data_IF_923448809016
#
_entry.id   IF_923448809016
#
_cell.length_a   1.000
_cell.length_b   1.000
_cell.length_c   1.000
_cell.angle_alpha   90.00
_cell.angle_beta   90.00
_cell.angle_gamma   90.00
#
_symmetry.space_group_name_H-M   'P 1'
#
loop_
_entity.id
_entity.type
_entity.pdbx_description
1 polymer ?
#
# COMPACT_ATOMS: atom_id res chain seq x y z
N UNK A 1 7.75 -8.41 -19.45
CA UNK A 1 6.88 -8.32 -18.45
C UNK A 1 6.33 -9.68 -17.64
N UNK A 2 6.79 -9.73 -16.71
CA UNK A 2 6.09 -10.92 -15.43
C UNK A 2 5.72 -10.70 -14.76
N UNK A 3 4.53 -11.27 -13.78
CA UNK A 3 4.06 -10.84 -12.55
C UNK A 3 4.83 -12.11 -11.84
N UNK A 4 5.45 -11.17 -10.91
CA UNK A 4 6.01 -11.38 -9.74
C UNK A 4 4.91 -12.10 -8.42
N UNK A 5 5.09 -12.93 -7.94
CA UNK A 5 4.52 -13.02 -6.69
C UNK A 5 5.22 -14.05 -5.40
N UNK A 6 5.74 -13.78 -4.36
CA UNK A 6 6.01 -14.44 -3.15
C UNK A 6 5.10 -14.60 -2.53
N UNK A 7 5.34 -15.82 -1.70
CA UNK A 7 4.10 -15.94 -1.10
C UNK A 7 5.00 -16.72 0.25
N UNK A 8 5.04 -16.46 1.80
CA UNK A 8 6.34 -16.30 2.85
C UNK A 8 5.36 -17.09 4.18
N UNK A 9 5.60 -17.60 4.81
CA UNK A 9 5.07 -17.87 6.22
C UNK A 9 6.12 -17.99 7.23
N UNK A 10 5.86 -17.24 8.33
CA UNK A 10 7.02 -17.40 9.70
C UNK A 10 5.72 -17.99 11.01
N UNK A 11 7.04 -19.24 11.71
CA UNK A 11 6.43 -19.88 12.33
C UNK A 11 6.97 -19.67 13.74
N UNK A 12 5.81 -19.13 15.01
CA UNK A 12 6.65 -19.29 16.62
C UNK A 12 6.65 -20.26 17.15
N UNK A 13 7.88 -20.39 18.03
CA UNK A 13 7.85 -21.34 18.86
C UNK A 13 6.57 -21.96 18.77
N UNK A 14 7.09 -24.03 19.02
CA UNK A 14 5.97 -25.01 19.04
C UNK A 14 4.98 -25.15 17.38
N UNK A 15 6.12 -24.52 16.29
CA UNK A 15 4.72 -24.58 14.82
C UNK A 15 3.47 -24.42 15.13
N UNK A 16 3.44 -22.93 15.62
CA UNK A 16 2.35 -21.87 15.39
C UNK A 16 2.93 -21.04 13.97
N UNK A 17 1.87 -20.96 13.14
CA UNK A 17 2.04 -19.76 11.70
C UNK A 17 2.09 -18.46 12.82
N UNK A 18 2.71 -17.67 12.85
CA UNK A 18 2.40 -16.54 13.21
C UNK A 18 2.05 -15.16 12.24
N UNK A 19 2.41 -15.47 10.44
CA UNK A 19 2.35 -14.49 9.98
C UNK A 19 2.03 -15.33 8.24
N UNK A 20 1.31 -15.17 7.59
CA UNK A 20 1.63 -15.40 6.67
C UNK A 20 1.77 -14.11 5.31
N UNK A 21 2.70 -13.98 4.40
CA UNK A 21 2.42 -12.42 4.22
C UNK A 21 2.69 -13.14 2.50
N UNK A 22 1.84 -12.54 1.62
CA UNK A 22 1.70 -12.55 -0.04
C UNK A 22 1.88 -11.16 -0.77
N UNK A 23 3.11 -10.95 -1.14
CA UNK A 23 3.90 -9.96 -2.08
C UNK A 23 3.07 -10.39 -3.76
N UNK A 24 2.51 -9.14 -4.35
CA UNK A 24 2.54 -8.98 -5.30
C UNK A 24 2.77 -8.00 -6.27
N UNK A 25 3.66 -8.24 -7.28
CA UNK A 25 4.03 -7.04 -8.31
C UNK A 25 4.20 -7.13 -9.67
N UNK A 26 3.87 -6.67 -10.76
CA UNK A 26 4.21 -6.65 -12.53
C UNK A 26 5.78 -5.92 -12.34
N UNK A 27 6.77 -6.68 -12.89
CA UNK A 27 8.00 -6.39 -13.24
C UNK A 27 8.26 -6.81 -14.96
N UNK A 28 8.95 -5.20 -15.19
CA UNK A 28 9.53 -5.80 -16.53
C UNK A 28 10.83 -5.73 -16.54
N UNK A 29 11.86 -6.96 -16.61
CA UNK A 29 13.00 -7.39 -16.76
C UNK A 29 13.89 -7.04 -18.04
N UNK A 30 14.65 -6.37 -17.33
CA UNK A 30 15.83 -5.80 -18.47
C UNK A 30 17.37 -6.88 -18.67
N UNK A 31 17.36 -7.74 -17.94
CA UNK A 31 18.47 -8.40 -17.31
C UNK A 31 18.65 -9.04 -16.45
N UNK A 32 19.50 -9.70 -15.98
CA UNK A 32 20.02 -10.28 -14.37
C UNK A 32 20.67 -9.50 -13.73
N UNK A 33 21.30 -7.83 -13.87
CA UNK A 33 21.43 -7.10 -12.84
C UNK A 33 20.01 -6.75 -12.49
N UNK A 34 19.52 -6.70 -11.31
CA UNK A 34 18.48 -6.45 -10.70
C UNK A 34 17.73 -4.62 -11.00
N UNK A 35 19.05 -3.71 -10.85
CA UNK A 35 18.96 -2.32 -11.07
C UNK A 35 18.09 -2.04 -12.06
N UNK A 36 18.02 -2.61 -13.14
CA UNK A 36 17.45 -2.00 -14.22
C UNK A 36 15.78 -2.41 -14.59
N UNK A 37 15.67 -3.24 -13.32
CA UNK A 37 14.15 -4.04 -13.30
C UNK A 37 12.76 -2.92 -12.51
N UNK A 38 11.98 -2.71 -13.88
CA UNK A 38 11.03 -1.12 -13.75
C UNK A 38 9.55 -1.47 -12.88
N UNK A 39 9.32 -1.61 -12.05
CA UNK A 39 7.88 -1.86 -11.82
C UNK A 39 6.77 -1.02 -12.58
N UNK A 40 5.87 -1.64 -12.92
CA UNK A 40 5.19 -1.81 -13.64
C UNK A 40 3.57 -1.60 -12.90
N UNK A 41 3.07 -0.10 -13.33
CA UNK A 41 1.33 0.25 -12.79
C UNK A 41 0.88 -0.32 -13.85
N UNK A 42 -0.35 -0.59 -13.23
CA UNK A 42 -1.55 -0.67 -14.06
C UNK A 42 -1.40 -1.38 -15.58
N UNK A 43 -1.21 -2.69 -15.07
CA UNK A 43 -0.82 -3.61 -15.91
C UNK A 43 -1.99 -4.50 -16.03
N UNK A 44 -3.21 -4.51 -17.48
CA UNK A 44 -3.98 -5.19 -17.47
C UNK A 44 -4.37 -6.64 -16.81
N UNK A 45 -3.21 -7.46 -17.49
CA UNK A 45 -3.03 -8.82 -17.18
C UNK A 45 -2.77 -9.15 -15.23
N UNK A 46 -1.90 -8.13 -15.06
CA UNK A 46 -1.94 -8.37 -13.36
C UNK A 46 -3.35 -8.08 -12.86
N UNK A 47 -3.75 -6.61 -13.43
CA UNK A 47 -4.96 -6.41 -12.11
C UNK A 47 -5.85 -7.35 -12.55
N UNK A 48 -6.11 -8.14 -13.89
CA UNK A 48 -7.29 -9.22 -14.07
C UNK A 48 -6.77 -10.55 -13.41
N UNK A 49 -5.31 -10.81 -13.00
CA UNK A 49 -4.98 -12.08 -12.20
C UNK A 49 -5.20 -12.18 -11.11
N UNK A 50 -5.06 -10.91 -10.23
CA UNK A 50 -4.82 -10.34 -9.18
C UNK A 50 -6.25 -9.70 -8.47
N UNK A 51 -6.95 -9.57 -9.41
CA UNK A 51 -8.21 -9.24 -9.13
C UNK A 51 -9.16 -9.37 -7.92
N UNK A 52 -9.32 -10.44 -7.13
CA UNK A 52 -9.73 -10.80 -6.07
C UNK A 52 -9.01 -10.05 -4.95
N UNK A 53 -7.50 -9.47 -5.42
CA UNK A 53 -6.69 -9.14 -4.01
C UNK A 53 -6.86 -7.52 -4.27
N UNK A 54 -7.33 -6.55 -5.33
CA UNK A 54 -7.25 -5.86 -5.76
C UNK A 54 -8.43 -4.53 -4.48
N UNK A 55 -7.45 -3.61 -4.39
CA UNK A 55 -8.94 -3.06 -3.02
C UNK A 55 -10.15 -2.91 -3.74
N UNK A 56 -10.97 -2.81 -4.38
CA UNK A 56 -12.06 -2.70 -4.66
C UNK A 56 -12.99 -4.10 -4.28
N UNK A 57 -11.87 -5.45 -4.67
CA UNK A 57 -12.68 -6.48 -4.23
C UNK A 57 -12.56 -6.90 -2.42
N UNK A 58 -11.31 -6.80 -2.30
CA UNK A 58 -11.23 -6.72 -0.78
C UNK A 58 -12.37 -5.80 0.14
N UNK A 59 -12.57 -4.77 -0.59
CA UNK A 59 -13.59 -4.00 0.51
C UNK A 59 -15.12 -4.58 0.09
N UNK A 60 -15.21 -5.13 -1.15
CA UNK A 60 -16.29 -6.03 -1.20
C UNK A 60 -17.03 -7.07 -0.63
N UNK A 61 -15.38 -7.85 -0.53
CA UNK A 61 -15.58 -9.39 0.38
C UNK A 61 -15.89 -8.87 1.90
N UNK A 62 -14.51 -8.13 2.16
CA UNK A 62 -14.43 -7.80 3.97
C UNK A 62 -15.04 -6.66 4.54
N UNK A 63 -15.96 -5.99 3.70
CA UNK A 63 -16.41 -4.65 3.99
C UNK A 63 -15.46 -3.43 4.55
N UNK A 64 -16.11 -2.77 5.25
CA UNK A 64 -15.05 -1.66 5.77
C UNK A 64 -14.53 -1.58 6.15
N UNK A 65 -12.92 -1.48 6.20
CA UNK A 65 -11.91 -1.78 7.41
C UNK A 65 -12.35 -0.66 8.34
N UNK A 66 -11.39 -1.33 9.59
CA UNK A 66 -11.49 -0.42 10.89
C UNK A 66 -10.28 0.79 10.53
N UNK A 67 -9.67 0.69 10.50
CA UNK A 67 -8.64 1.72 10.15
C UNK A 67 -8.02 1.78 8.27
N UNK A 68 -7.40 2.81 8.12
CA UNK A 68 -6.75 3.55 6.92
C UNK A 68 -6.18 3.86 6.87
N UNK A 69 -4.83 3.76 6.63
CA UNK A 69 -3.40 4.77 7.03
C UNK A 69 -3.28 5.48 5.20
N UNK A 70 -2.72 6.60 4.93
CA UNK A 70 -1.56 6.53 3.99
C UNK A 70 -0.46 7.51 4.28
N UNK A 71 0.92 6.94 3.42
CA UNK A 71 1.97 7.61 3.59
C UNK A 71 2.31 7.92 2.60
N UNK A 72 2.45 9.13 2.30
CA UNK A 72 3.46 9.78 0.77
C UNK A 72 4.12 10.66 1.20
N UNK A 73 4.63 12.00 0.55
CA UNK A 73 5.23 12.72 0.46
C UNK A 73 4.98 13.81 -0.79
N UNK A 74 5.13 14.97 -0.23
CA UNK A 74 4.39 15.97 -0.65
C UNK A 74 5.69 16.21 -2.37
N UNK A 75 7.14 16.26 -2.06
CA UNK A 75 7.82 16.09 -3.07
C UNK A 75 9.55 15.41 -2.62
N UNK A 76 10.39 15.03 -3.89
CA UNK A 76 11.25 14.89 -3.56
C UNK A 76 12.44 15.65 -4.60
N UNK A 77 13.50 16.31 -4.17
CA UNK A 77 14.69 16.73 -4.60
C UNK A 77 15.72 15.72 -4.89
N UNK A 78 16.03 14.83 -4.23
CA UNK A 78 16.69 13.80 -4.05
C UNK A 78 16.71 12.93 -5.49
N UNK A 79 17.89 13.05 -6.16
CA UNK A 79 18.06 12.04 -7.88
C UNK A 79 18.00 10.81 -7.12
N UNK A 80 17.12 10.23 -8.33
CA UNK A 80 17.17 8.82 -8.74
C UNK A 80 16.19 8.21 -7.29
N UNK A 81 15.64 8.91 -6.40
CA UNK A 81 14.97 7.88 -5.45
C UNK A 81 14.46 7.43 -6.13
N UNK A 82 14.20 6.11 -5.53
CA UNK A 82 13.25 5.29 -6.09
C UNK A 82 11.79 5.50 -6.53
N UNK A 83 11.20 5.03 -7.52
CA UNK A 83 10.00 5.42 -7.93
C UNK A 83 9.21 6.20 -6.66
N UNK A 84 8.67 7.78 -6.78
CA UNK A 84 8.17 8.53 -5.89
C UNK A 84 6.20 7.30 -5.73
N UNK A 85 6.05 6.90 -4.17
CA UNK A 85 5.16 6.08 -4.49
C UNK A 85 4.39 6.68 -2.84
N UNK A 86 3.04 6.49 -3.55
CA UNK A 86 1.60 6.37 -2.41
C UNK A 86 1.26 5.71 -1.90
N UNK A 87 1.26 4.76 -0.74
CA UNK A 87 1.29 4.06 0.33
C UNK A 87 -0.25 4.22 0.78
N UNK A 88 -0.88 3.21 0.52
CA UNK A 88 -2.53 2.51 1.39
C UNK A 88 -2.59 1.43 2.02
N UNK A 89 -2.68 1.66 3.59
CA UNK A 89 -2.78 0.64 4.49
C UNK A 89 -4.25 0.29 4.78
N UNK A 90 -4.67 -0.63 4.81
CA UNK A 90 -5.61 -1.28 5.12
C UNK A 90 -6.11 -2.26 6.37
N UNK A 91 -6.36 -2.14 7.13
CA UNK A 91 -6.31 -2.82 8.77
C UNK A 91 -7.77 -3.31 8.84
N UNK A 92 -7.52 -4.73 8.69
CA UNK A 92 -8.98 -5.67 9.43
C UNK A 92 -8.76 -6.29 10.86
N UNK A 93 -8.29 -5.93 12.03
CA UNK A 93 -8.11 -6.37 13.04
C UNK A 93 -8.38 -7.83 13.85
N UNK A 94 -9.74 -7.62 13.87
CA UNK A 94 -10.78 -8.96 14.20
C UNK A 94 -10.77 -9.50 13.39
N UNK A 95 -10.16 -9.56 11.97
CA UNK A 95 -10.24 -10.74 11.01
C UNK A 95 -8.29 -11.25 10.38
N UNK A 96 -7.66 -10.44 11.30
CA UNK A 96 -6.18 -10.74 10.96
C UNK A 96 -5.75 -10.08 9.71
N UNK A 97 -6.06 -9.29 9.01
CA UNK A 97 -5.89 -8.65 7.81
C UNK A 97 -5.02 -7.81 7.98
N UNK A 98 -4.10 -7.50 7.19
CA UNK A 98 -3.19 -5.99 7.19
C UNK A 98 -2.91 -6.13 5.57
N UNK A 99 -3.47 -4.82 4.94
CA UNK A 99 -3.18 -5.10 3.40
C UNK A 99 -2.11 -3.49 3.09
N UNK A 100 -1.53 -3.68 2.41
CA UNK A 100 -0.75 -2.31 1.53
C UNK A 100 -0.46 -2.43 0.22
N UNK A 101 -1.32 -1.57 -0.29
CA UNK A 101 -1.41 -1.09 -1.69
C UNK A 101 -0.01 0.11 -2.09
N UNK A 102 0.47 0.07 -3.06
CA UNK A 102 1.90 0.59 -3.41
C UNK A 102 1.08 1.01 -5.08
N UNK A 103 0.91 2.28 -5.07
CA UNK A 103 0.54 3.31 -6.29
C UNK A 103 1.11 3.80 -6.87
N UNK A 104 1.57 4.38 -8.31
CA UNK A 104 2.23 5.48 -8.26
C UNK A 104 1.87 7.01 -7.89
N UNK A 105 3.14 7.59 -7.40
CA UNK A 105 2.38 9.16 -6.61
C UNK A 105 2.40 9.65 -8.14
N UNK A 106 1.13 10.63 -7.75
CA UNK A 106 1.70 12.21 -8.73
C UNK A 106 0.90 13.30 -8.05
N UNK A 107 1.26 13.99 -8.61
CA UNK A 107 0.69 15.67 -8.46
C UNK A 107 -0.03 16.31 -8.81
N UNK A 108 -1.57 16.32 -8.46
CA UNK A 108 -2.70 17.62 -9.44
C UNK A 108 -2.71 18.51 -8.36
N UNK A 109 -1.87 19.66 -9.01
CA UNK A 109 -2.14 21.13 -8.34
C UNK A 109 -1.17 21.08 -6.79
N UNK A 110 -2.33 21.03 -5.81
CA UNK A 110 -1.91 21.58 -4.10
C UNK A 110 -2.29 19.96 -3.94
N UNK A 111 -2.36 18.71 -4.16
CA UNK A 111 -2.63 17.78 -4.13
C UNK A 111 -1.67 16.70 -4.69
N UNK A 112 -1.39 15.70 -3.63
CA UNK A 112 -1.06 14.47 -4.02
C UNK A 112 -2.03 13.51 -4.15
N UNK A 113 -1.36 12.60 -5.08
CA UNK A 113 -2.89 11.78 -5.92
C UNK A 113 -1.88 10.41 -5.96
N UNK A 114 -2.79 9.19 -5.08
CA UNK A 114 -2.11 7.90 -5.76
C UNK A 114 -3.57 7.00 -6.06
N UNK A 115 -3.55 6.38 -7.00
CA UNK A 115 -4.42 5.43 -7.75
C UNK A 115 -4.38 4.22 -6.96
N UNK A 116 -5.63 3.30 -6.04
CA UNK A 116 -5.59 2.33 -5.84
C UNK A 116 -5.42 1.40 -6.97
N UNK A 117 -6.92 1.35 -7.97
CA UNK A 117 -6.74 0.57 -8.99
C UNK A 117 -5.66 0.04 -9.58
N UNK A 118 -4.48 0.28 -9.81
CA UNK A 118 -3.22 0.31 -10.56
C UNK A 118 -2.57 -0.49 -9.66
N UNK A 119 -2.62 -0.11 -8.03
CA UNK A 119 -1.59 -0.64 -7.41
C UNK A 119 -1.34 -2.20 -7.52
N UNK A 120 0.07 -2.11 -6.76
CA UNK A 120 0.59 -3.21 -6.21
C UNK A 120 0.02 -3.63 -4.67
N UNK A 121 0.24 -5.10 -4.47
CA UNK A 121 0.08 -5.43 -3.39
C UNK A 121 0.63 -6.29 -2.13
N UNK A 122 0.51 -5.86 -0.73
CA UNK A 122 1.44 -6.72 0.24
C UNK A 122 0.26 -7.03 0.67
N UNK A 123 -0.10 -8.14 1.23
CA UNK A 123 -1.03 -8.79 2.37
C UNK A 123 -0.42 -9.61 3.61
N UNK A 124 -0.67 -9.98 4.81
CA UNK A 124 0.07 -10.26 5.85
C UNK A 124 -1.77 -10.74 6.38
N UNK A 125 -1.50 -11.97 6.92
CA UNK A 125 -2.48 -12.74 8.04
C UNK A 125 -1.58 -13.13 8.86
N UNK A 126 -2.32 -12.46 9.93
CA UNK A 126 -2.00 -12.13 11.35
C UNK A 126 -3.06 -13.12 12.15
N UNK A 127 -2.61 -14.09 13.18
CA UNK A 127 -3.42 -14.31 14.11
C UNK A 127 -4.61 -13.21 14.88
N UNK A 128 -5.66 -13.59 14.65
CA UNK A 128 -6.78 -12.38 14.81
C UNK A 128 -6.63 -11.59 16.79
N UNK A 129 -7.24 -10.46 16.70
CA UNK A 129 -6.47 -9.51 17.72
C UNK A 129 -5.31 -9.64 18.05
N UNK A 130 -4.01 -9.78 17.27
CA UNK A 130 -2.80 -9.56 17.03
C UNK A 130 -2.93 -7.97 17.20
N UNK A 131 -2.82 -7.12 18.13
CA UNK A 131 -2.16 -5.74 17.98
C UNK A 131 -1.02 -4.96 17.45
N UNK A 132 -0.02 -6.14 16.78
CA UNK A 132 1.09 -5.37 16.69
C UNK A 132 1.38 -4.97 15.06
N UNK A 133 0.27 -4.24 14.16
CA UNK A 133 0.13 -3.90 13.04
C UNK A 133 0.93 -2.38 12.88
N UNK A 134 0.89 -2.02 14.04
CA UNK A 134 1.93 -0.43 14.38
C UNK A 134 3.36 -0.88 13.64
N UNK A 135 3.68 -2.37 14.42
CA UNK A 135 4.87 -2.72 14.37
C UNK A 135 5.46 -3.08 12.88
N UNK A 136 4.23 -2.76 12.07
CA UNK A 136 4.77 -3.61 10.55
C UNK A 136 4.53 -2.21 9.56
N UNK A 137 3.64 -1.14 9.82
CA UNK A 137 3.86 0.13 9.65
C UNK A 137 4.90 0.66 9.99
N UNK A 138 5.72 0.89 11.36
CA UNK A 138 7.23 1.40 11.15
C UNK A 138 8.08 0.65 10.42
N UNK A 139 8.19 -0.23 10.17
CA UNK A 139 9.06 -1.22 9.01
C UNK A 139 8.90 -0.06 7.51
N UNK A 140 8.39 0.02 6.73
CA UNK A 140 8.33 0.57 5.91
C UNK A 140 8.77 2.11 5.59
N UNK A 141 8.25 2.76 6.89
CA UNK A 141 9.17 3.87 7.19
C UNK A 141 10.07 4.17 7.95
N UNK A 142 11.11 3.34 8.60
CA UNK A 142 12.23 3.49 8.70
C UNK A 142 13.09 3.17 7.57
N UNK A 143 13.13 2.36 6.78
CA UNK A 143 13.63 2.20 5.21
C UNK A 143 13.46 3.51 4.76
N UNK A 144 12.47 4.02 4.64
CA UNK A 144 12.33 5.60 3.60
C UNK A 144 12.80 6.67 4.32
N UNK A 145 12.70 7.07 5.44
CA UNK A 145 12.93 8.38 6.25
C UNK A 145 13.61 8.15 7.48
N UNK A 146 14.25 6.96 8.05
CA UNK A 146 14.84 6.70 9.16
C UNK A 146 13.70 7.04 10.17
N UNK A 147 14.43 6.05 11.54
CA UNK A 147 13.20 5.90 12.57
C UNK A 147 13.00 6.61 13.34
N UNK A 148 13.40 7.85 12.91
CA UNK A 148 13.05 9.14 14.52
C UNK A 148 11.60 9.70 14.18
N UNK A 149 10.72 10.04 12.90
CA UNK A 149 9.86 10.15 12.93
C UNK A 149 8.10 9.35 12.41
N UNK A 150 7.51 9.68 12.15
CA UNK A 150 6.37 8.38 11.78
C UNK A 150 5.50 9.72 10.83
N UNK A 151 5.20 9.51 9.70
CA UNK A 151 4.93 10.51 8.61
C UNK A 151 3.19 9.47 8.46
N UNK A 152 2.73 8.55 8.74
CA UNK A 152 1.76 8.21 8.36
C UNK A 152 0.44 8.85 8.53
N UNK A 153 -0.51 9.01 7.82
CA UNK A 153 -1.73 9.51 8.53
C UNK A 153 -3.39 9.17 8.18
N UNK A 154 -3.99 8.96 9.49
CA UNK A 154 -5.15 8.33 9.01
C UNK A 154 -6.08 8.88 7.53
N UNK A 155 -6.63 7.98 7.45
CA UNK A 155 -7.57 8.93 6.02
C UNK A 155 -8.64 10.15 6.64
N UNK A 156 -8.91 9.90 7.84
CA UNK A 156 -9.38 11.00 8.15
C UNK A 156 -8.18 12.28 8.30
N UNK A 157 -7.24 12.50 8.49
CA UNK A 157 -6.15 12.97 8.30
C UNK A 157 -5.68 14.11 7.36
N UNK A 158 -5.54 12.55 6.40
CA UNK A 158 -5.36 12.85 5.08
C UNK A 158 -6.03 13.45 4.10
N UNK A 159 -7.57 13.07 3.79
CA UNK A 159 -8.30 13.14 3.17
C UNK A 159 -9.56 13.71 3.73
N UNK A 160 -9.78 13.80 4.78
CA UNK A 160 -11.02 14.12 5.58
C UNK A 160 -12.17 13.06 5.27
N UNK A 161 -11.95 12.16 5.17
CA UNK A 161 -12.85 11.17 4.96
C UNK A 161 -12.86 9.99 6.00
N UNK A 162 -14.24 9.38 6.78
CA UNK A 162 -14.01 8.01 7.50
C UNK A 162 -13.70 7.02 6.75
N UNK A 163 -13.50 6.02 7.57
CA UNK A 163 -13.49 4.55 7.15
C UNK A 163 -14.37 3.75 6.40
N UNK A 164 -15.64 4.53 6.17
CA UNK A 164 -16.89 4.01 6.04
C UNK A 164 -16.98 5.16 4.66
N UNK A 165 -16.88 5.75 4.54
CA UNK A 165 -16.69 7.28 3.09
C UNK A 165 -15.36 6.28 1.67
N UNK A 166 -14.54 5.86 2.81
CA UNK A 166 -13.18 5.26 2.07
C UNK A 166 -14.12 3.95 0.94
N UNK A 167 -14.99 2.94 2.29
CA UNK A 167 -15.73 1.94 1.87
C UNK A 167 -16.24 2.15 0.90
N UNK A 168 -17.08 3.33 0.69
CA UNK A 168 -18.28 3.08 0.22
C UNK A 168 -17.49 4.05 -1.31
N UNK A 169 -16.81 5.13 -1.13
CA UNK A 169 -16.07 5.25 -1.88
C UNK A 169 -15.07 4.28 -3.06
N UNK A 170 -14.83 3.82 -2.60
CA UNK A 170 -13.52 2.49 -3.65
C UNK A 170 -13.97 0.79 -3.17
N UNK A 171 -15.50 1.01 -3.27
CA UNK A 171 -15.74 -0.71 -3.08
C UNK A 171 -16.18 -0.59 -4.60
N UNK A 172 -16.82 0.44 -5.56
CA UNK A 172 -17.07 0.79 -6.96
C UNK A 172 -15.72 -0.04 -7.70
N UNK A 173 -16.02 -1.33 -8.19
CA UNK A 173 -14.64 -1.82 -8.92
C UNK A 173 -14.87 -1.08 -10.55
N UNK A 174 -15.48 -0.20 -11.08
CA UNK A 174 -15.73 0.06 -12.04
C UNK A 174 -15.08 1.81 -12.72
N UNK A 175 -14.29 2.40 -11.88
CA UNK A 175 -13.41 3.61 -12.36
C UNK A 175 -12.45 4.07 -11.61
N UNK A 176 -11.15 4.28 -11.92
CA UNK A 176 -9.92 4.53 -11.67
C UNK A 176 -10.18 6.14 -10.86
N UNK A 177 -10.98 5.94 -9.50
CA UNK A 177 -11.21 6.70 -8.44
C UNK A 177 -9.43 6.70 -7.94
N UNK A 178 -8.81 7.95 -7.73
CA UNK A 178 -7.93 8.52 -6.98
C UNK A 178 -7.91 8.93 -5.75
N UNK A 179 -7.09 8.55 -4.45
CA UNK A 179 -7.22 9.14 -3.40
C UNK A 179 -5.63 10.64 -3.52
N UNK A 180 -7.14 11.89 -3.16
CA UNK A 180 -6.13 13.07 -3.26
C UNK A 180 -6.09 13.80 -1.70
N UNK A 181 -5.03 13.69 -1.29
CA UNK A 181 -4.49 14.28 -0.29
C UNK A 181 -3.58 15.73 -0.20
N UNK A 182 -3.99 16.95 0.88
CA UNK A 182 -3.57 17.97 0.51
C UNK A 182 -1.78 17.97 0.74
N UNK A 183 -0.74 18.68 -0.31
CA UNK A 183 0.35 17.98 -0.32
C UNK A 183 1.04 18.98 0.81
N UNK A 184 0.42 19.95 1.66
CA UNK A 184 1.00 20.55 3.16
C UNK A 184 0.75 19.27 3.91
N UNK A 185 0.43 18.44 3.68
CA UNK A 185 0.12 17.50 5.04
C UNK A 185 1.62 16.69 5.13
N UNK A 186 2.30 16.79 3.79
CA UNK A 186 3.35 15.76 3.74
C UNK A 186 4.73 16.36 3.96
N UNK A 187 6.07 15.82 4.07
CA UNK A 187 7.42 15.86 3.99
C UNK A 187 7.38 16.30 2.75
N UNK A 188 8.70 17.28 2.42
CA UNK A 188 9.08 16.87 1.18
C UNK A 188 10.61 16.00 1.36
N UNK A 189 10.40 15.19 0.47
CA UNK A 189 12.22 14.35 0.70
C UNK A 189 13.57 15.29 -0.29
N UNK A 190 14.41 15.56 1.10
CA UNK A 190 15.52 16.65 0.77
C UNK A 190 16.85 15.75 1.42
N UNK A 191 17.74 16.57 0.64
CA UNK A 191 19.17 15.85 1.06
C UNK A 191 19.48 15.54 1.96
#
# INVERSE_FOLDING_TARGET
>A
LQIYIDAAYYLKAHDVVEQISFDAMAIEFFGMDDERNHTQYDNPTFNETLRTYMLPQILTDYGPPDEVYVLTYAGSTVPNLAQPSFYLYLLYPEQGIFIKYTAPWGREGEYVVGCPATAHMELWLLPPGTEDYAGKLRVDWEALFGAERIYYKTIEEAAGMTPEQFYQTFKGGDRAVCLRTPAELWPEIEQ
#
